data_IF_374814235907
#
_entry.id   IF_374814235907
#
_cell.length_a   1.000
_cell.length_b   1.000
_cell.length_c   1.000
_cell.angle_alpha   90.00
_cell.angle_beta   90.00
_cell.angle_gamma   90.00
#
_symmetry.space_group_name_H-M   'P 1'
#
loop_
_entity.id
_entity.type
_entity.pdbx_description
1 polymer ?
#
# COMPACT_ATOMS: atom_id res chain seq x y z
N UNK A 1 -22.00 59.06 -59.47
CA UNK A 1 -22.07 58.80 -57.96
C UNK A 1 -21.19 58.04 -57.10
N UNK A 2 -20.45 59.06 -55.90
CA UNK A 2 -19.17 58.57 -55.54
C UNK A 2 -19.31 58.93 -54.05
N UNK A 3 -19.80 58.47 -53.05
CA UNK A 3 -19.64 58.65 -51.91
C UNK A 3 -17.88 57.99 -51.05
N UNK A 4 -17.50 59.15 -51.25
CA UNK A 4 -16.38 58.32 -50.12
C UNK A 4 -16.90 59.16 -48.59
N UNK A 5 -16.91 57.88 -47.73
CA UNK A 5 -17.16 58.56 -46.72
C UNK A 5 -15.72 58.50 -45.83
N UNK A 6 -15.29 59.70 -45.06
CA UNK A 6 -14.66 60.57 -44.50
C UNK A 6 -14.53 59.82 -43.23
N UNK A 7 -13.74 59.12 -42.99
CA UNK A 7 -13.47 58.96 -41.29
C UNK A 7 -13.11 60.01 -40.59
N UNK A 8 -13.95 60.44 -39.69
CA UNK A 8 -13.94 61.99 -38.88
C UNK A 8 -12.23 62.32 -38.04
N UNK A 9 -11.40 62.64 -38.14
CA UNK A 9 -10.45 63.30 -37.33
C UNK A 9 -10.72 62.87 -35.88
N UNK A 10 -11.65 63.08 -35.36
CA UNK A 10 -12.04 63.20 -34.11
C UNK A 10 -12.13 61.71 -33.43
N UNK A 11 -11.78 60.39 -34.55
CA UNK A 11 -12.13 59.35 -33.93
C UNK A 11 -10.37 58.58 -34.00
N UNK A 12 -9.22 59.88 -34.41
CA UNK A 12 -7.68 59.77 -34.76
C UNK A 12 -7.19 60.38 -32.86
N UNK A 13 -8.20 61.39 -32.87
CA UNK A 13 -7.58 62.07 -31.53
C UNK A 13 -7.82 61.26 -30.57
N UNK A 14 -8.88 60.59 -29.96
CA UNK A 14 -9.29 59.75 -28.95
C UNK A 14 -8.37 58.17 -29.13
N UNK A 15 -8.12 58.15 -30.39
CA UNK A 15 -7.17 56.55 -30.21
C UNK A 15 -5.92 57.39 -29.62
N UNK A 16 -5.17 58.43 -30.04
CA UNK A 16 -3.65 59.12 -29.08
C UNK A 16 -3.94 59.25 -27.86
N UNK A 17 -5.23 60.07 -27.31
CA UNK A 17 -5.52 60.29 -26.16
C UNK A 17 -5.46 58.84 -24.77
N UNK A 18 -5.15 57.75 -25.61
CA UNK A 18 -5.45 56.61 -24.21
C UNK A 18 -3.63 55.80 -24.56
N UNK A 19 -2.89 56.68 -25.42
CA UNK A 19 -1.33 55.72 -25.42
C UNK A 19 -0.56 56.58 -24.01
N UNK A 20 -1.02 57.28 -23.58
CA UNK A 20 0.07 58.00 -22.85
C UNK A 20 -0.52 58.13 -21.29
N UNK A 21 -1.09 56.92 -21.01
CA UNK A 21 -1.34 55.98 -19.72
C UNK A 21 -0.46 55.35 -19.54
N UNK A 22 0.60 55.57 -18.81
CA UNK A 22 1.85 54.54 -18.08
C UNK A 22 0.96 53.92 -17.47
N UNK A 23 0.75 52.51 -18.12
CA UNK A 23 0.25 51.16 -17.52
C UNK A 23 1.46 51.04 -16.31
N UNK A 24 1.04 51.20 -15.08
CA UNK A 24 1.54 51.01 -13.82
C UNK A 24 1.89 49.51 -13.52
N UNK A 25 2.89 48.99 -13.78
CA UNK A 25 3.42 47.54 -14.01
C UNK A 25 2.76 46.71 -12.31
N UNK A 26 1.22 46.30 -12.61
CA UNK A 26 0.61 46.36 -11.28
C UNK A 26 1.51 44.28 -11.39
N UNK A 27 2.40 44.26 -10.31
CA UNK A 27 3.11 43.14 -9.87
C UNK A 27 2.33 41.87 -9.75
N UNK A 28 0.81 41.40 -9.86
CA UNK A 28 0.00 40.71 -9.69
C UNK A 28 -0.05 40.40 -11.13
N UNK A 29 -0.16 40.82 -12.26
CA UNK A 29 -0.78 40.98 -13.57
C UNK A 29 0.49 40.21 -14.37
N UNK A 30 1.79 41.09 -13.76
CA UNK A 30 2.89 40.35 -13.79
C UNK A 30 3.46 38.92 -13.28
N UNK A 31 3.08 38.01 -12.27
CA UNK A 31 3.30 36.91 -11.78
C UNK A 31 1.82 36.77 -12.63
N UNK A 32 0.73 36.57 -12.92
CA UNK A 32 -0.25 35.63 -13.59
C UNK A 32 0.57 35.50 -14.88
N UNK A 33 0.49 36.57 -15.73
CA UNK A 33 1.39 36.26 -17.10
C UNK A 33 2.58 35.22 -16.83
N UNK A 34 3.39 35.83 -15.96
CA UNK A 34 4.99 34.78 -16.11
C UNK A 34 4.28 33.57 -15.42
N UNK A 35 3.03 32.72 -14.76
CA UNK A 35 2.38 31.50 -14.73
C UNK A 35 2.26 31.05 -15.87
N UNK A 36 1.11 31.77 -16.38
CA UNK A 36 1.08 31.13 -17.87
C UNK A 36 1.84 31.03 -18.69
N UNK A 37 2.45 31.87 -19.16
CA UNK A 37 3.66 31.61 -19.98
C UNK A 37 5.09 30.28 -18.97
N UNK A 38 5.07 30.00 -18.50
CA UNK A 38 5.47 28.73 -17.47
C UNK A 38 4.59 27.75 -17.67
N UNK A 39 3.47 27.57 -17.55
CA UNK A 39 2.59 26.38 -17.80
C UNK A 39 2.71 26.09 -19.29
N UNK A 40 2.54 27.38 -20.32
CA UNK A 40 2.73 26.96 -21.68
C UNK A 40 4.22 26.46 -22.11
N UNK A 41 4.72 26.92 -21.65
CA UNK A 41 6.41 26.32 -21.85
C UNK A 41 6.36 24.93 -21.16
N UNK A 42 6.05 24.27 -20.15
CA UNK A 42 6.14 23.14 -19.24
C UNK A 42 5.23 22.41 -20.25
N UNK A 43 4.23 22.68 -20.95
CA UNK A 43 3.10 21.74 -21.94
C UNK A 43 4.23 21.67 -23.02
N UNK A 44 4.29 22.40 -23.23
CA UNK A 44 5.47 22.37 -24.80
C UNK A 44 6.68 21.03 -24.29
N UNK A 45 7.12 21.29 -23.45
CA UNK A 45 8.12 20.61 -22.78
C UNK A 45 8.06 19.13 -22.71
N UNK A 46 6.66 19.35 -21.98
CA UNK A 46 6.46 17.79 -22.12
C UNK A 46 6.13 16.98 -23.06
N UNK A 47 5.35 17.60 -23.75
CA UNK A 47 5.35 17.08 -25.65
C UNK A 47 6.09 16.72 -26.34
N UNK A 48 7.10 17.53 -26.05
CA UNK A 48 8.56 17.07 -26.64
C UNK A 48 8.96 16.18 -25.78
N UNK A 49 9.11 15.70 -24.51
CA UNK A 49 9.62 14.69 -23.93
C UNK A 49 9.27 13.21 -24.36
N UNK A 50 7.44 13.58 -24.79
CA UNK A 50 6.46 12.45 -25.01
C UNK A 50 7.14 12.53 -26.29
N UNK A 51 7.32 13.23 -27.03
CA UNK A 51 8.35 12.59 -28.53
C UNK A 51 9.24 11.97 -28.41
N UNK A 52 9.83 12.50 -27.61
CA UNK A 52 11.32 11.55 -27.61
C UNK A 52 11.38 10.09 -27.27
N UNK A 53 10.48 10.27 -25.91
CA UNK A 53 9.95 8.98 -25.39
C UNK A 53 9.44 8.25 -26.11
N UNK A 54 8.92 8.29 -27.57
CA UNK A 54 8.08 7.30 -28.37
C UNK A 54 9.28 7.36 -29.23
N UNK A 55 9.71 8.26 -29.91
CA UNK A 55 11.62 7.83 -30.79
C UNK A 55 11.94 6.52 -30.44
N UNK A 56 12.63 6.79 -29.13
CA UNK A 56 13.30 5.91 -27.99
C UNK A 56 12.66 4.59 -27.76
N UNK A 57 11.49 4.21 -27.79
CA UNK A 57 10.84 3.16 -28.01
C UNK A 57 10.39 2.51 -29.21
N UNK A 58 10.35 3.31 -29.78
CA UNK A 58 10.03 2.83 -31.19
C UNK A 58 11.69 2.51 -31.37
N UNK A 59 12.76 2.78 -31.51
CA UNK A 59 13.97 2.39 -31.51
C UNK A 59 14.19 0.98 -30.81
N UNK A 60 13.85 1.23 -29.79
CA UNK A 60 13.99 -0.04 -28.42
C UNK A 60 13.27 -1.21 -29.05
N UNK A 61 11.94 -1.16 -30.01
CA UNK A 61 11.46 -2.08 -30.54
C UNK A 61 12.27 -2.70 -31.48
N UNK A 62 12.16 -1.98 -32.16
CA UNK A 62 12.93 -2.81 -33.48
C UNK A 62 14.84 -2.81 -33.14
N UNK A 63 15.15 -2.99 -32.06
CA UNK A 63 16.47 -3.46 -31.70
C UNK A 63 16.02 -4.83 -30.94
N UNK A 64 14.61 -5.10 -30.66
CA UNK A 64 14.45 -6.37 -29.81
C UNK A 64 14.00 -7.13 -31.10
N UNK A 65 13.19 -6.63 -31.81
CA UNK A 65 12.90 -7.53 -33.21
C UNK A 65 14.23 -7.85 -33.65
N UNK A 66 15.55 -7.38 -33.68
CA UNK A 66 16.62 -7.58 -34.14
C UNK A 66 17.32 -8.67 -33.36
N UNK A 67 17.33 -8.56 -31.93
CA UNK A 67 17.92 -9.85 -31.21
C UNK A 67 16.74 -11.05 -31.35
N UNK A 68 15.65 -10.81 -31.45
CA UNK A 68 15.10 -12.72 -31.28
C UNK A 68 15.08 -13.12 -32.66
N UNK A 69 16.03 -12.44 -34.03
CA UNK A 69 16.03 -13.50 -34.84
C UNK A 69 17.71 -14.07 -34.62
N UNK A 70 18.21 -13.58 -33.97
CA UNK A 70 19.81 -13.92 -33.38
C UNK A 70 19.41 -15.30 -32.28
N UNK A 71 18.71 -15.75 -31.59
CA UNK A 71 18.41 -16.15 -31.08
C UNK A 71 17.71 -18.03 -31.74
N UNK A 72 16.85 -18.10 -32.41
CA UNK A 72 16.64 -19.14 -33.03
C UNK A 72 17.31 -20.07 -33.91
N UNK A 73 18.65 -19.79 -33.49
CA UNK A 73 20.06 -20.61 -34.31
C UNK A 73 20.62 -21.98 -33.24
N UNK A 74 20.25 -21.92 -31.68
CA UNK A 74 20.88 -22.13 -31.10
C UNK A 74 20.53 -22.88 -30.31
N UNK A 75 18.97 -24.07 -30.52
CA UNK A 75 19.04 -25.07 -30.06
C UNK A 75 18.94 -26.92 -30.19
N UNK A 76 20.58 -26.85 -30.33
CA UNK A 76 20.51 -28.43 -30.82
C UNK A 76 21.58 -29.42 -29.43
N UNK A 77 20.43 -30.27 -29.31
CA UNK A 77 20.86 -31.72 -28.50
C UNK A 77 21.87 -31.81 -27.50
N UNK A 78 21.59 -32.15 -26.67
CA UNK A 78 22.15 -33.37 -25.39
C UNK A 78 21.09 -34.07 -24.38
N UNK A 79 20.99 -35.25 -24.69
CA UNK A 79 20.23 -36.28 -22.82
C UNK A 79 20.97 -37.56 -23.57
N UNK A 80 22.32 -37.71 -22.12
CA UNK A 80 21.95 -38.74 -21.43
C UNK A 80 21.85 -39.16 -20.17
N UNK A 81 21.46 -40.68 -20.00
CA UNK A 81 20.77 -41.05 -18.61
C UNK A 81 21.99 -42.09 -18.59
N UNK A 82 22.75 -42.02 -17.22
CA UNK A 82 23.47 -42.84 -16.67
C UNK A 82 22.21 -43.83 -15.75
N UNK A 83 22.56 -45.29 -15.45
CA UNK A 83 21.82 -45.91 -14.53
C UNK A 83 23.16 -46.91 -13.68
N UNK A 84 23.30 -45.83 -12.65
CA UNK A 84 24.23 -47.02 -11.69
C UNK A 84 23.10 -47.84 -10.47
N UNK A 85 23.31 -48.69 -10.49
CA UNK A 85 22.61 -50.20 -9.92
C UNK A 85 23.37 -50.85 -9.35
N UNK A 86 24.21 -50.17 -8.06
CA UNK A 86 24.72 -51.15 -6.93
C UNK A 86 23.93 -52.12 -6.36
N UNK A 87 24.44 -53.45 -7.01
CA UNK A 87 24.33 -54.82 -6.20
C UNK A 87 24.99 -55.18 -4.87
N UNK A 88 24.32 -54.60 -4.07
CA UNK A 88 25.58 -54.72 -2.84
C UNK A 88 24.32 -55.95 -1.90
N UNK A 89 24.90 -57.00 -2.65
CA UNK A 89 24.54 -58.48 -1.46
C UNK A 89 25.16 -58.62 -0.39
N UNK A 90 25.14 -58.22 0.96
CA UNK A 90 26.35 -58.71 1.58
C UNK A 90 26.44 -60.14 1.96
N UNK A 91 27.69 -60.78 1.05
CA UNK A 91 28.46 -61.73 0.90
C UNK A 91 28.32 -62.51 2.68
N UNK A 92 28.03 -63.42 2.15
CA UNK A 92 27.45 -64.64 3.23
C UNK A 92 28.50 -64.90 4.19
N UNK A 93 29.41 -64.18 5.14
CA UNK A 93 30.61 -64.55 5.82
C UNK A 93 30.29 -65.95 6.45
N UNK A 94 30.83 -66.78 6.04
CA UNK A 94 31.34 -67.66 6.44
C UNK A 94 31.69 -68.07 7.82
N UNK A 95 31.05 -68.49 8.78
CA UNK A 95 31.52 -68.45 10.50
C UNK A 95 32.62 -69.11 10.58
N UNK A 96 33.17 -69.03 11.30
CA UNK A 96 34.16 -70.30 11.54
C UNK A 96 33.88 -70.99 12.93
N UNK A 97 34.01 -72.50 13.13
CA UNK A 97 33.19 -72.96 13.97
C UNK A 97 34.35 -72.71 15.33
N UNK A 98 33.95 -71.83 16.29
CA UNK A 98 35.18 -71.78 17.45
C UNK A 98 34.79 -73.09 18.30
N UNK A 99 35.30 -73.56 18.83
CA UNK A 99 35.06 -74.87 19.74
C UNK A 99 34.14 -74.43 21.25
N UNK A 100 33.04 -74.98 21.61
CA UNK A 100 32.44 -74.36 22.70
C UNK A 100 33.04 -75.56 23.73
N UNK A 101 33.05 -75.10 25.04
CA UNK A 101 33.71 -75.87 26.05
C UNK A 101 32.76 -76.81 26.46
N UNK A 102 32.29 -77.60 26.71
CA UNK A 102 31.09 -79.46 27.41
C UNK A 102 30.20 -78.35 28.47
N UNK A 103 30.90 -77.26 29.36
CA UNK A 103 29.58 -76.79 30.27
C UNK A 103 29.26 -75.60 29.45
N UNK A 104 29.38 -75.13 28.28
CA UNK A 104 28.35 -73.97 27.68
C UNK A 104 27.99 -74.24 26.52
N UNK A 105 28.02 -75.64 26.23
CA UNK A 105 26.82 -76.63 25.82
C UNK A 105 25.43 -76.28 26.41
N UNK A 106 24.65 -75.63 25.96
CA UNK A 106 23.13 -75.86 26.15
C UNK A 106 22.29 -76.84 25.91
N UNK A 107 21.62 -77.65 26.74
CA UNK A 107 20.87 -78.67 26.59
C UNK A 107 20.06 -78.43 25.54
N UNK A 108 19.45 -79.41 24.79
CA UNK A 108 18.60 -79.43 23.63
C UNK A 108 17.32 -78.36 24.59
N UNK A 109 16.71 -78.47 25.78
CA UNK A 109 15.44 -78.03 26.30
C UNK A 109 15.48 -76.93 26.22
N UNK A 110 17.30 -76.12 26.42
CA UNK A 110 17.39 -74.79 26.93
C UNK A 110 17.63 -73.73 25.53
N UNK A 111 17.99 -74.44 24.62
CA UNK A 111 18.04 -73.94 23.11
C UNK A 111 16.15 -73.81 22.43
N UNK A 112 15.87 -74.50 22.71
CA UNK A 112 14.13 -74.61 22.25
C UNK A 112 13.53 -73.61 22.57
N UNK A 113 13.93 -73.27 23.83
CA UNK A 113 12.78 -71.98 24.92
C UNK A 113 13.73 -70.71 24.29
N UNK A 114 14.89 -70.64 23.90
CA UNK A 114 15.53 -69.51 23.51
C UNK A 114 15.10 -68.82 21.89
N UNK A 115 14.67 -69.89 21.20
CA UNK A 115 14.56 -69.78 19.88
C UNK A 115 12.99 -70.01 19.74
N UNK A 116 12.30 -70.19 20.67
CA UNK A 116 10.84 -69.67 21.12
C UNK A 116 10.84 -68.61 20.97
N UNK A 117 11.39 -67.87 22.22
CA UNK A 117 11.58 -65.82 22.45
C UNK A 117 11.86 -65.67 21.25
N UNK A 118 13.02 -65.98 20.74
CA UNK A 118 13.26 -64.83 19.37
C UNK A 118 12.52 -65.12 18.18
N UNK A 119 11.90 -66.23 18.06
CA UNK A 119 10.63 -66.46 17.18
C UNK A 119 9.47 -65.68 17.50
N UNK A 120 9.42 -65.38 18.70
CA UNK A 120 8.27 -64.79 19.13
C UNK A 120 8.55 -63.05 19.06
N UNK A 121 9.93 -62.83 19.47
CA UNK A 121 10.39 -61.21 18.99
C UNK A 121 10.43 -61.28 17.51
N UNK A 122 10.83 -62.34 16.61
CA UNK A 122 10.86 -61.69 15.21
C UNK A 122 9.71 -61.59 14.73
N UNK A 123 8.21 -62.41 15.19
CA UNK A 123 6.66 -62.49 14.57
C UNK A 123 6.71 -60.89 15.04
N UNK A 124 6.85 -60.39 16.02
CA UNK A 124 6.69 -59.46 16.96
C UNK A 124 6.99 -58.27 16.23
N UNK A 125 8.47 -58.03 15.55
CA UNK A 125 9.08 -57.54 14.81
C UNK A 125 8.57 -57.37 13.20
N UNK A 126 7.73 -58.43 12.86
CA UNK A 126 7.30 -58.87 11.16
C UNK A 126 5.47 -58.36 11.68
N UNK A 127 5.18 -58.49 12.66
CA UNK A 127 3.92 -57.76 12.83
C UNK A 127 4.37 -56.12 12.77
N UNK A 128 5.15 -55.41 13.78
CA UNK A 128 5.36 -54.50 13.66
C UNK A 128 5.52 -53.69 12.26
N UNK A 129 6.87 -54.34 11.46
CA UNK A 129 7.16 -54.04 9.99
C UNK A 129 5.29 -53.45 8.92
N UNK A 130 4.63 -54.52 8.89
CA UNK A 130 3.32 -55.17 9.03
C UNK A 130 2.30 -53.77 9.17
N UNK A 131 2.30 -53.37 10.32
CA UNK A 131 1.42 -52.59 11.17
C UNK A 131 2.44 -51.03 10.36
N UNK A 132 3.28 -50.79 10.27
CA UNK A 132 3.98 -49.65 9.69
C UNK A 132 3.83 -49.45 7.77
N UNK A 133 3.84 -50.50 7.42
CA UNK A 133 3.65 -50.60 5.79
C UNK A 133 2.01 -50.40 5.53
N UNK A 134 0.93 -50.68 6.29
CA UNK A 134 -0.42 -49.94 6.49
C UNK A 134 0.02 -48.82 6.97
N UNK A 135 0.04 -48.56 7.72
CA UNK A 135 0.38 -47.06 8.62
C UNK A 135 0.81 -45.98 7.31
N UNK A 136 1.75 -46.29 6.74
CA UNK A 136 2.34 -45.10 5.40
C UNK A 136 1.19 -45.56 4.02
N UNK A 137 0.81 -47.00 4.08
CA UNK A 137 -0.07 -46.93 2.67
C UNK A 137 -1.73 -45.99 3.30
N UNK A 138 -1.75 -45.97 4.60
CA UNK A 138 -2.96 -45.16 4.55
C UNK A 138 -3.03 -43.52 4.99
N UNK A 139 -1.74 -43.13 5.33
CA UNK A 139 -0.92 -41.88 4.55
C UNK A 139 -0.86 -41.53 3.74
N UNK A 140 -0.70 -41.85 2.39
CA UNK A 140 -0.29 -41.94 1.12
C UNK A 140 -1.80 -42.22 0.62
N UNK A 141 -2.86 -42.61 1.29
CA UNK A 141 -4.15 -42.41 0.67
C UNK A 141 -5.25 -40.96 1.05
N UNK A 142 -4.77 -41.25 2.07
CA UNK A 142 -5.36 -40.00 2.84
C UNK A 142 -4.91 -38.56 2.26
N UNK A 143 -3.38 -38.45 1.73
CA UNK A 143 -2.69 -37.31 1.17
C UNK A 143 -3.53 -37.45 -0.37
N UNK A 144 -3.72 -38.25 -1.17
CA UNK A 144 -4.36 -38.58 -2.31
C UNK A 144 -5.28 -38.20 -2.76
N UNK A 145 -6.43 -38.56 -1.33
CA UNK A 145 -7.80 -38.33 -1.27
C UNK A 145 -7.29 -36.44 -1.01
N UNK A 146 -6.48 -36.23 -0.05
CA UNK A 146 -6.67 -34.40 0.17
C UNK A 146 -6.13 -33.67 -1.27
N UNK A 147 -5.38 -33.96 -1.90
CA UNK A 147 -4.99 -33.65 -3.39
C UNK A 147 -5.80 -33.68 -4.32
N UNK A 148 -6.74 -34.92 -4.40
CA UNK A 148 -8.05 -34.59 -5.09
C UNK A 148 -9.26 -33.59 -4.61
N UNK A 149 -9.32 -33.43 -3.76
CA UNK A 149 -10.17 -32.65 -3.18
C UNK A 149 -9.78 -31.39 -3.14
N UNK A 150 -8.59 -31.33 -3.24
CA UNK A 150 -8.14 -29.61 -3.71
C UNK A 150 -8.25 -29.16 -5.22
N UNK A 151 -7.57 -30.19 -5.85
CA UNK A 151 -7.95 -30.50 -7.23
C UNK A 151 -9.33 -30.14 -7.64
N UNK A 152 -9.94 -30.61 -7.47
CA UNK A 152 -11.59 -30.22 -7.64
C UNK A 152 -12.09 -28.95 -7.02
N UNK A 153 -11.70 -28.73 -6.07
CA UNK A 153 -12.10 -27.37 -5.70
C UNK A 153 -11.23 -26.15 -6.56
N UNK A 154 -10.37 -26.42 -6.31
CA UNK A 154 -9.67 -25.29 -8.02
C UNK A 154 -10.51 -25.64 -9.24
N UNK A 155 -10.75 -26.58 -9.88
CA UNK A 155 -11.59 -27.11 -10.77
C UNK A 155 -12.86 -26.47 -10.68
N UNK A 156 -13.52 -26.30 -9.73
CA UNK A 156 -14.48 -26.29 -9.28
C UNK A 156 -14.36 -24.38 -9.45
N UNK A 157 -13.41 -24.24 -9.12
CA UNK A 157 -13.37 -22.21 -8.96
C UNK A 157 -12.78 -21.66 -10.18
N UNK A 158 -11.81 -23.07 -11.56
CA UNK A 158 -11.72 -22.29 -12.26
C UNK A 158 -12.68 -22.50 -13.44
N UNK A 159 -13.68 -23.49 -12.96
CA UNK A 159 -14.80 -23.78 -14.06
C UNK A 159 -15.63 -22.45 -13.93
N UNK A 160 -15.92 -21.91 -12.18
CA UNK A 160 -16.57 -20.95 -11.93
C UNK A 160 -16.11 -19.50 -12.87
N UNK A 161 -15.19 -19.53 -13.66
CA UNK A 161 -14.77 -17.97 -14.06
C UNK A 161 -15.18 -18.24 -15.48
N UNK A 162 -15.66 -19.47 -15.79
CA UNK A 162 -16.24 -19.23 -17.59
C UNK A 162 -17.16 -19.61 -17.88
N UNK A 163 -18.06 -19.98 -16.42
CA UNK A 163 -19.78 -19.88 -16.14
C UNK A 163 -20.12 -18.80 -15.66
N UNK A 164 -19.42 -17.53 -15.58
CA UNK A 164 -20.15 -16.30 -15.66
C UNK A 164 -21.07 -16.05 -16.89
N UNK A 165 -22.54 -16.43 -16.78
CA UNK A 165 -23.69 -16.18 -17.68
C UNK A 165 -23.58 -14.60 -18.00
N UNK A 166 -22.87 -14.26 -19.36
CA UNK A 166 -22.96 -13.15 -19.78
C UNK A 166 -23.85 -12.38 -20.66
N UNK A 167 -25.04 -13.47 -20.68
CA UNK A 167 -26.14 -13.41 -21.11
C UNK A 167 -26.92 -12.33 -20.60
N UNK A 168 -27.21 -10.89 -20.84
CA UNK A 168 -27.85 -9.94 -20.54
C UNK A 168 -29.59 -10.04 -21.30
N UNK A 169 -29.34 -11.19 -22.45
CA UNK A 169 -31.17 -10.87 -22.79
C UNK A 169 -32.00 -12.14 -21.58
N UNK A 170 -31.49 -12.57 -20.57
CA UNK A 170 -32.05 -13.75 -19.99
C UNK A 170 -33.42 -12.85 -18.70
N UNK A 171 -32.70 -11.75 -18.31
CA UNK A 171 -32.97 -10.66 -17.37
C UNK A 171 -33.48 -9.53 -17.86
N UNK A 172 -33.50 -8.98 -18.61
CA UNK A 172 -33.85 -7.45 -19.30
C UNK A 172 -33.98 -6.49 -18.43
N UNK A 173 -35.35 -7.13 -17.85
CA UNK A 173 -36.25 -6.25 -17.21
C UNK A 173 -35.32 -5.34 -15.71
N UNK A 174 -34.88 -6.40 -14.93
CA UNK A 174 -34.03 -6.49 -14.16
C UNK A 174 -32.49 -5.41 -14.32
N UNK A 175 -31.86 -5.76 -14.72
CA UNK A 175 -30.96 -4.84 -15.99
C UNK A 175 -31.20 -4.00 -16.09
N UNK A 176 -32.35 -3.61 -16.73
CA UNK A 176 -32.75 -1.81 -17.08
C UNK A 176 -32.83 -1.33 -15.79
N UNK A 177 -33.86 -2.21 -14.97
CA UNK A 177 -33.97 -1.43 -13.32
C UNK A 177 -32.57 -1.06 -12.71
N UNK A 178 -31.34 -2.21 -12.91
CA UNK A 178 -29.93 -1.94 -11.86
C UNK A 178 -29.15 -0.57 -13.05
N UNK A 179 -29.72 -0.57 -14.38
CA UNK A 179 -29.03 0.68 -15.17
C UNK A 179 -30.07 1.68 -14.97
N UNK A 180 -31.48 1.82 -14.94
CA UNK A 180 -31.82 2.92 -14.59
C UNK A 180 -31.59 3.28 -13.05
N UNK A 181 -31.45 2.65 -11.83
CA UNK A 181 -31.09 3.03 -10.52
C UNK A 181 -29.68 3.51 -10.76
N UNK A 182 -28.73 3.24 -11.68
CA UNK A 182 -27.21 3.82 -11.79
C UNK A 182 -27.55 4.98 -12.36
N UNK A 183 -28.25 5.40 -12.81
CA UNK A 183 -28.38 6.65 -13.73
C UNK A 183 -29.15 7.41 -12.81
N UNK A 184 -30.24 7.30 -12.01
CA UNK A 184 -31.09 7.85 -11.34
C UNK A 184 -30.19 8.38 -10.04
N UNK A 185 -28.73 7.55 -10.16
CA UNK A 185 -27.57 7.62 -8.66
C UNK A 185 -26.83 9.02 -9.61
N UNK A 186 -26.31 9.00 -10.54
CA UNK A 186 -26.15 10.04 -11.23
C UNK A 186 -26.63 11.16 -11.35
N UNK A 187 -27.79 11.34 -11.81
CA UNK A 187 -28.42 12.23 -11.56
C UNK A 187 -28.86 13.11 -10.30
N UNK A 188 -29.37 11.95 -9.20
CA UNK A 188 -28.89 12.45 -7.94
C UNK A 188 -27.60 13.04 -6.96
N UNK A 189 -26.79 12.85 -7.71
CA UNK A 189 -25.29 13.21 -7.43
C UNK A 189 -25.16 14.37 -7.82
N UNK A 190 -25.55 14.79 -8.82
CA UNK A 190 -25.36 16.13 -9.45
C UNK A 190 -26.44 17.03 -8.90
N UNK A 191 -27.75 16.28 -8.60
CA UNK A 191 -28.57 17.53 -7.89
C UNK A 191 -28.36 17.77 -6.41
N UNK A 192 -27.74 16.46 -5.66
CA UNK A 192 -27.31 16.39 -4.58
C UNK A 192 -25.96 17.29 -4.15
N UNK A 193 -25.42 17.61 -5.02
CA UNK A 193 -24.19 18.58 -5.20
C UNK A 193 -24.61 20.00 -5.45
N UNK A 194 -25.92 20.15 -6.43
CA UNK A 194 -26.29 21.63 -6.71
C UNK A 194 -27.08 22.02 -5.19
N UNK A 195 -27.75 20.78 -4.45
CA UNK A 195 -28.56 21.00 -3.64
C UNK A 195 -27.43 21.40 -2.31
N UNK A 196 -26.80 20.92 -2.27
CA UNK A 196 -25.87 21.28 -1.50
C UNK A 196 -24.74 22.66 -1.40
N UNK A 197 -24.73 23.19 -2.06
CA UNK A 197 -24.34 24.52 -2.69
C UNK A 197 -25.22 25.67 -2.30
N UNK A 198 -26.29 25.33 -2.59
CA UNK A 198 -27.26 26.13 -2.35
C UNK A 198 -27.84 26.37 -1.02
N UNK A 199 -27.97 25.40 -0.32
CA UNK A 199 -28.15 25.09 1.25
C UNK A 199 -26.69 25.92 2.04
N UNK A 200 -25.55 25.26 1.38
CA UNK A 200 -24.67 26.34 2.26
C UNK A 200 -24.87 27.95 1.31
N UNK A 201 -25.02 27.83 0.51
CA UNK A 201 -25.12 29.55 0.60
C UNK A 201 -26.25 29.55 1.42
N UNK A 202 -27.51 28.94 1.79
CA UNK A 202 -28.56 29.43 2.62
C UNK A 202 -28.27 29.60 4.47
N UNK A 203 -27.43 28.76 4.22
CA UNK A 203 -26.58 28.67 5.83
C UNK A 203 -25.93 29.69 6.26
N UNK A 204 -24.97 30.44 4.83
CA UNK A 204 -24.12 31.68 5.01
C UNK A 204 -25.32 33.01 4.96
N UNK A 205 -25.91 33.25 3.91
CA UNK A 205 -27.06 33.95 3.85
C UNK A 205 -27.84 33.89 4.57
N UNK A 206 -28.57 32.59 5.81
CA UNK A 206 -28.61 32.89 7.40
C UNK A 206 -28.41 33.68 8.18
N UNK A 207 -26.82 33.07 7.93
CA UNK A 207 -25.89 33.75 9.03
C UNK A 207 -25.46 35.19 9.16
N UNK A 208 -26.13 35.44 7.73
CA UNK A 208 -25.62 36.89 7.24
C UNK A 208 -26.68 37.72 7.88
N UNK A 209 -28.20 37.11 7.87
CA UNK A 209 -29.08 37.83 8.01
C UNK A 209 -29.95 37.55 9.91
N UNK A 210 -29.01 36.58 11.01
CA UNK A 210 -28.78 36.75 11.91
C UNK A 210 -28.15 38.05 12.59
N UNK A 211 -29.12 38.80 13.11
CA UNK A 211 -28.62 39.87 14.29
C UNK A 211 -27.47 39.29 15.35
N UNK A 212 -26.50 40.50 15.39
CA UNK A 212 -25.53 40.33 16.41
C UNK A 212 -25.90 39.72 17.89
N UNK A 213 -26.60 39.61 17.97
CA UNK A 213 -27.34 39.74 19.51
C UNK A 213 -27.48 37.55 19.85
N UNK A 214 -27.64 37.00 18.34
CA UNK A 214 -27.95 35.87 18.45
C UNK A 214 -26.52 35.59 17.72
N UNK A 215 -25.65 35.64 17.55
CA UNK A 215 -24.16 35.44 17.13
C UNK A 215 -23.15 35.41 18.27
N UNK A 216 -24.04 36.01 19.43
CA UNK A 216 -22.94 36.05 20.60
C UNK A 216 -23.31 34.45 21.62
N UNK A 217 -24.66 33.77 21.01
CA UNK A 217 -24.21 32.53 21.57
C UNK A 217 -22.85 32.12 21.12
N UNK A 218 -21.90 31.59 22.44
CA UNK A 218 -20.61 30.55 21.96
C UNK A 218 -21.05 29.53 21.37
N UNK A 219 -20.49 29.17 20.38
CA UNK A 219 -20.65 27.44 19.65
C UNK A 219 -20.36 26.82 21.35
N UNK A 220 -20.49 25.69 21.43
CA UNK A 220 -19.84 24.78 22.38
C UNK A 220 -18.78 24.40 21.56
N UNK A 221 -17.65 25.26 22.44
CA UNK A 221 -16.29 24.42 22.01
C UNK A 221 -16.11 23.64 22.07
N UNK A 222 -15.86 22.72 20.90
CA UNK A 222 -15.32 21.21 20.93
C UNK A 222 -13.85 21.33 21.53
N UNK A 223 -13.70 21.83 22.81
CA UNK A 223 -12.17 21.96 23.15
C UNK A 223 -11.82 20.76 24.07
N UNK A 224 -11.17 19.78 22.96
CA UNK A 224 -11.21 18.59 23.27
C UNK A 224 -9.88 18.50 24.31
N UNK A 225 -9.29 18.05 25.56
CA UNK A 225 -8.51 18.35 26.46
C UNK A 225 -7.56 18.32 25.96
N UNK A 226 -6.47 19.91 25.88
CA UNK A 226 -4.91 19.59 25.38
C UNK A 226 -4.13 18.81 26.08
N UNK A 227 -4.04 17.39 25.24
CA UNK A 227 -2.73 16.15 25.57
C UNK A 227 -1.83 16.95 26.56
N UNK A 228 -1.55 16.32 27.69
CA UNK A 228 -0.35 16.51 28.41
C UNK A 228 1.01 16.01 28.15
N UNK A 229 1.77 16.88 27.09
CA UNK A 229 3.08 16.24 26.89
C UNK A 229 4.65 16.01 27.39
N UNK A 230 5.34 14.99 27.88
CA UNK A 230 6.44 14.83 28.43
C UNK A 230 7.73 16.36 28.03
N UNK A 231 8.19 16.46 29.04
CA UNK A 231 9.21 17.41 28.99
C UNK A 231 10.56 17.08 27.70
N UNK A 232 10.52 17.74 27.05
CA UNK A 232 11.54 17.98 25.67
C UNK A 232 10.59 16.90 24.58
N UNK A 233 9.60 16.17 24.88
CA UNK A 233 8.91 15.42 23.98
C UNK A 233 8.45 16.07 22.44
N UNK A 234 9.19 15.30 20.96
CA UNK A 234 9.30 15.53 19.78
C UNK A 234 7.47 15.80 19.67
N UNK A 235 7.26 16.99 18.74
CA UNK A 235 6.24 17.67 18.49
C UNK A 235 5.99 16.84 16.82
N UNK A 236 5.29 16.01 16.15
CA UNK A 236 5.47 15.28 15.17
C UNK A 236 3.58 15.73 14.87
N UNK A 237 3.66 17.01 13.61
CA UNK A 237 2.52 17.39 13.25
C UNK A 237 2.15 16.34 11.75
N UNK A 238 0.51 16.34 12.12
CA UNK A 238 -0.35 14.85 11.31
C UNK A 238 0.08 15.53 9.76
N UNK A 239 1.02 16.40 9.40
CA UNK A 239 0.63 16.73 8.34
C UNK A 239 -0.17 17.88 7.82
N UNK A 240 -0.83 18.71 6.29
CA UNK A 240 -1.25 19.34 5.60
C UNK A 240 -2.64 18.64 5.20
N UNK A 241 -1.69 17.35 4.15
CA UNK A 241 -2.55 16.65 3.57
C UNK A 241 -3.31 15.99 3.59
N UNK A 242 -4.19 14.97 2.91
CA UNK A 242 -4.81 13.76 3.67
C UNK A 242 -5.57 13.70 4.46
N UNK A 243 -5.73 15.11 5.07
CA UNK A 243 -6.75 14.71 6.65
C UNK A 243 -8.22 15.49 6.25
N UNK A 244 -8.76 14.70 5.19
CA UNK A 244 -10.17 15.42 4.95
C UNK A 244 -11.02 15.72 6.07
N UNK A 245 -11.47 16.78 6.11
CA UNK A 245 -12.58 17.36 6.90
C UNK A 245 -13.88 16.12 6.25
N UNK A 246 -14.96 15.70 7.49
CA UNK A 246 -15.62 14.90 6.45
C UNK A 246 -16.70 15.95 5.58
N UNK A 247 -16.40 16.57 5.45
CA UNK A 247 -17.18 18.03 4.76
C UNK A 247 -16.86 18.36 3.16
N UNK A 248 -15.07 17.73 2.71
CA UNK A 248 -14.27 17.88 2.27
C UNK A 248 -15.00 16.90 0.88
N UNK A 249 -15.92 17.56 0.06
CA UNK A 249 -16.62 16.79 -1.30
C UNK A 249 -15.50 16.35 -2.21
N UNK A 250 -13.89 16.74 -2.55
CA UNK A 250 -12.98 16.91 -3.11
C UNK A 250 -11.74 15.69 -2.36
N UNK A 251 -12.03 15.22 -1.15
CA UNK A 251 -11.53 14.18 -0.42
C UNK A 251 -11.97 12.69 -0.72
N UNK A 252 -11.19 12.46 -1.94
CA UNK A 252 -11.71 11.07 -2.88
C UNK A 252 -10.70 10.31 -2.60
N UNK A 253 -9.87 10.11 -1.03
CA UNK A 253 -8.84 9.27 -0.50
C UNK A 253 -9.84 9.59 0.72
N UNK A 254 -10.26 7.99 0.81
CA UNK A 254 -11.02 7.88 2.25
C UNK A 254 -9.84 7.89 3.48
N UNK A 255 -10.68 8.72 4.40
CA UNK A 255 -9.67 9.03 5.96
C UNK A 255 -9.02 7.32 6.19
N UNK A 256 -8.11 7.63 5.70
CA UNK A 256 -7.68 6.35 6.27
C UNK A 256 -7.35 6.44 7.72
N UNK A 257 -7.68 5.50 8.50
CA UNK A 257 -7.66 5.54 9.86
C UNK A 257 -6.65 5.67 11.17
N UNK A 258 -5.30 5.62 10.13
CA UNK A 258 -3.95 6.26 10.28
C UNK A 258 -4.09 7.71 10.43
N UNK A 259 -4.76 8.58 10.34
CA UNK A 259 -4.71 9.98 10.43
C UNK A 259 -5.49 10.06 11.79
N UNK A 260 -6.40 9.08 12.33
CA UNK A 260 -6.98 9.04 13.55
C UNK A 260 -6.68 8.65 14.49
N UNK A 261 -5.13 8.55 14.40
CA UNK A 261 -4.23 7.96 15.58
C UNK A 261 -3.71 9.10 16.58
N UNK A 262 -3.15 9.03 17.52
CA UNK A 262 -2.61 9.26 18.59
C UNK A 262 -1.22 10.17 17.99
N UNK A 263 -1.13 11.09 17.60
CA UNK A 263 0.44 11.37 16.90
C UNK A 263 0.89 12.27 18.37
N UNK A 264 0.77 12.55 19.42
CA UNK A 264 1.02 13.57 20.68
C UNK A 264 1.86 12.28 21.45
N UNK A 265 1.53 11.00 21.26
CA UNK A 265 1.76 9.79 22.30
C UNK A 265 3.90 9.91 22.27
N UNK A 266 4.48 9.44 23.19
CA UNK A 266 5.51 10.11 23.64
C UNK A 266 6.72 8.31 22.74
N UNK A 267 7.20 8.57 22.03
CA UNK A 267 7.89 7.96 20.30
C UNK A 267 9.12 7.62 20.85
N UNK A 268 9.43 6.48 20.99
CA UNK A 268 10.91 6.66 21.38
C UNK A 268 11.95 6.81 21.89
N UNK A 269 12.55 7.57 22.32
CA UNK A 269 13.90 8.19 22.96
C UNK A 269 12.74 9.45 24.34
N UNK A 270 11.47 9.92 23.67
CA UNK A 270 11.15 10.24 24.27
C UNK A 270 10.01 9.91 25.76
N UNK A 271 9.48 8.57 25.81
CA UNK A 271 9.35 7.54 26.73
C UNK A 271 9.85 7.99 27.83
N UNK A 272 10.83 7.89 28.22
CA UNK A 272 12.08 8.57 29.27
C UNK A 272 11.74 10.12 29.67
N UNK A 273 11.33 9.64 31.28
CA UNK A 273 11.22 11.32 31.49
C UNK A 273 13.16 12.14 32.02
N UNK A 274 13.11 13.16 31.06
CA UNK A 274 14.15 13.51 30.80
C UNK A 274 13.78 14.97 31.22
N UNK A 275 13.36 15.19 32.28
CA UNK A 275 12.88 16.05 33.74
C UNK A 275 14.63 15.89 34.93
N UNK A 276 14.00 14.32 35.16
CA UNK A 276 15.30 13.79 35.68
C UNK A 276 17.07 14.05 35.51
N UNK A 277 17.53 14.22 34.23
CA UNK A 277 18.46 14.58 33.34
C UNK A 277 19.21 15.83 33.94
N UNK A 278 20.14 16.16 34.82
CA UNK A 278 21.28 16.84 35.19
C UNK A 278 21.20 18.58 34.28
N UNK A 279 20.55 19.71 34.87
CA UNK A 279 20.11 20.88 34.01
C UNK A 279 21.30 21.30 32.47
N UNK A 280 22.27 20.92 32.62
CA UNK A 280 23.01 20.63 31.40
C UNK A 280 23.46 19.91 30.40
N UNK A 281 22.26 18.57 30.60
CA UNK A 281 21.87 17.89 29.73
C UNK A 281 20.53 17.99 29.57
N UNK A 282 19.68 19.27 29.98
CA UNK A 282 18.16 19.60 29.87
C UNK A 282 18.01 19.91 28.26
N UNK A 283 18.43 19.93 27.47
CA UNK A 283 18.55 20.61 26.29
C UNK A 283 18.84 19.67 24.93
N UNK A 284 17.96 19.88 23.82
CA UNK A 284 17.75 19.29 22.39
C UNK A 284 18.83 19.10 22.27
N UNK A 285 19.37 18.29 21.74
CA UNK A 285 20.65 17.77 21.02
C UNK A 285 22.18 17.97 21.60
N UNK A 286 21.71 18.03 22.64
CA UNK A 286 23.05 17.62 23.64
C UNK A 286 24.31 17.09 23.45
N UNK A 287 25.69 17.44 22.83
CA UNK A 287 26.54 17.05 22.39
C UNK A 287 26.73 17.11 20.56
N UNK A 288 25.85 18.01 20.05
CA UNK A 288 25.61 17.89 18.23
C UNK A 288 26.11 19.31 18.07
N UNK A 289 26.87 19.94 17.13
CA UNK A 289 27.41 21.22 16.50
C UNK A 289 25.77 21.83 15.84
N UNK A 290 25.54 23.49 16.00
CA UNK A 290 24.81 24.05 15.73
C UNK A 290 23.41 24.03 16.22
N UNK A 291 23.78 23.71 17.88
CA UNK A 291 22.53 24.19 18.69
C UNK A 291 22.15 25.35 19.08
N UNK A 292 20.50 25.08 19.28
CA UNK A 292 19.80 26.87 19.18
C UNK A 292 20.58 27.20 20.82
N UNK A 293 20.37 28.72 20.69
CA UNK A 293 20.50 29.09 22.06
C UNK A 293 19.07 29.16 23.20
N UNK A 294 18.11 28.60 22.43
CA UNK A 294 16.87 27.90 23.35
C UNK A 294 16.89 26.99 23.78
N UNK A 295 16.96 26.66 25.10
CA UNK A 295 16.77 25.11 25.84
C UNK A 295 15.45 24.28 25.25
N UNK A 296 14.43 24.99 25.37
CA UNK A 296 13.11 24.50 25.82
C UNK A 296 11.91 25.64 26.06
N UNK A 297 10.80 25.25 25.32
CA UNK A 297 9.44 26.29 25.06
C UNK A 297 9.13 26.64 26.65
N UNK A 298 9.38 25.77 27.81
CA UNK A 298 8.61 25.85 28.66
C UNK A 298 9.42 27.58 29.81
N UNK A 299 10.63 27.52 29.51
CA UNK A 299 11.43 28.36 29.91
C UNK A 299 10.87 30.01 29.85
N UNK A 300 10.67 29.82 28.42
CA UNK A 300 9.86 31.37 27.79
C UNK A 300 8.74 31.67 28.88
N UNK A 301 8.05 31.06 28.88
CA UNK A 301 6.52 30.91 30.06
C UNK A 301 6.80 31.52 31.24
N UNK A 302 8.52 31.31 32.12
CA UNK A 302 8.29 31.85 33.25
C UNK A 302 9.49 33.19 33.30
N UNK A 303 9.96 33.44 32.15
CA UNK A 303 11.16 34.63 32.44
C UNK A 303 9.88 35.89 31.88
N UNK A 304 9.37 35.56 31.38
CA UNK A 304 8.06 37.03 30.94
C UNK A 304 7.18 37.59 32.04
N UNK A 305 7.01 36.54 32.95
CA UNK A 305 6.39 37.09 34.22
C UNK A 305 7.17 37.50 35.02
N UNK A 306 8.64 37.22 35.23
CA UNK A 306 9.23 38.05 36.51
C UNK A 306 9.92 39.46 35.87
N UNK A 307 9.90 40.03 34.98
CA UNK A 307 10.14 41.14 34.18
C UNK A 307 8.79 42.10 33.97
N UNK A 308 7.77 41.71 34.70
CA UNK A 308 6.24 42.70 34.94
C UNK A 308 5.99 42.76 36.30
N UNK A 309 6.96 42.09 37.33
CA UNK A 309 6.88 42.46 38.88
C UNK A 309 8.09 43.69 39.22
#
# INVERSE_FOLDING_TARGET
>A
MSVTAGVSEAALATRAKLRGVARKDDPRLRRLAQTRAKNREEVRADHRRVRQAEIVSTEEEELEEEDEVEEEEDEEDESEYETDSEDDMPGIAMIKPLFVPKSERYTVAGRERLEAEEQALEELAKRKLEMRKLETKQIVVEEVRKDEEIRKNMLLQDANIGDVETDDEINEAEEYEVWKTREIARIKRERDAKEAMLREREKVEKLRNMTEQERTNPKPSSNKPKKKWNFMQKYYHKGAFFQADPDDEAGSVGTDGIFQRDFSAPTGEDRLDKSILPKVMQVKHFGRSGRTKWTHVVIQQIGVTQALS
#
